data_IF_872917312417
#
_entry.id   IF_872917312417
#
_cell.length_a   1.000
_cell.length_b   1.000
_cell.length_c   1.000
_cell.angle_alpha   90.00
_cell.angle_beta   90.00
_cell.angle_gamma   90.00
#
_symmetry.space_group_name_H-M   'P 1'
#
loop_
_entity.id
_entity.type
_entity.pdbx_description
1 polymer ?
#
# COMPACT_ATOMS: atom_id res chain seq x y z
N UNK A 1 -9.59 -10.65 3.20
CA UNK A 1 -8.50 -10.31 4.28
C UNK A 1 -7.27 -11.49 4.83
N UNK A 2 -6.32 -11.07 4.47
CA UNK A 2 -4.89 -12.13 4.68
C UNK A 2 -5.32 -12.35 6.72
N UNK A 3 -4.96 -13.60 6.96
CA UNK A 3 -4.61 -13.95 8.27
C UNK A 3 -3.06 -13.51 8.43
N UNK A 4 -2.74 -13.47 9.97
CA UNK A 4 -2.07 -13.45 10.28
C UNK A 4 -0.64 -14.26 9.50
N UNK A 5 -0.98 -15.27 10.05
CA UNK A 5 0.02 -16.58 9.31
C UNK A 5 0.43 -16.01 7.30
N UNK A 6 -0.53 -15.82 6.76
CA UNK A 6 0.16 -15.75 5.87
C UNK A 6 0.29 -14.08 5.41
N UNK A 7 0.05 -13.01 5.94
CA UNK A 7 0.49 -11.58 6.38
C UNK A 7 2.08 -12.25 6.14
N UNK A 8 2.64 -12.36 7.59
CA UNK A 8 4.18 -12.79 7.84
C UNK A 8 5.14 -13.46 6.82
N UNK A 9 4.07 -14.34 6.43
CA UNK A 9 4.95 -15.25 4.81
C UNK A 9 5.29 -14.11 3.77
N UNK A 10 4.32 -13.22 3.34
CA UNK A 10 4.15 -11.81 2.56
C UNK A 10 5.36 -11.22 3.13
N UNK A 11 5.49 -10.44 4.15
CA UNK A 11 6.40 -9.73 4.79
C UNK A 11 7.92 -10.18 4.40
N UNK A 12 7.98 -11.94 5.01
CA UNK A 12 9.30 -12.59 5.05
C UNK A 12 9.75 -12.65 3.36
N UNK A 13 9.27 -13.47 2.41
CA UNK A 13 9.39 -13.10 1.42
C UNK A 13 9.50 -12.33 0.30
N UNK A 14 8.64 -10.99 0.37
CA UNK A 14 9.17 -10.07 0.10
C UNK A 14 10.15 -8.80 0.45
N UNK A 15 10.50 -8.99 1.67
CA UNK A 15 12.09 -7.98 2.34
C UNK A 15 13.13 -9.32 1.63
N UNK A 16 12.74 -10.44 1.98
CA UNK A 16 13.75 -10.67 1.72
C UNK A 16 14.50 -10.88 0.05
N UNK A 17 13.71 -10.57 -0.82
CA UNK A 17 13.59 -10.31 -1.92
C UNK A 17 13.84 -8.78 -2.42
N UNK A 18 14.09 -7.77 -1.37
CA UNK A 18 14.44 -6.90 -1.56
C UNK A 18 15.48 -6.59 -0.93
N UNK A 19 15.95 -7.22 -0.08
CA UNK A 19 17.19 -7.04 0.50
C UNK A 19 17.93 -7.61 -0.98
N UNK A 20 17.74 -9.02 -1.44
CA UNK A 20 18.70 -9.43 -2.21
C UNK A 20 18.85 -8.73 -3.36
N UNK A 21 17.82 -7.83 -3.65
CA UNK A 21 17.86 -6.56 -5.05
C UNK A 21 18.82 -5.58 -4.53
N UNK A 22 18.87 -5.18 -3.41
CA UNK A 22 19.63 -3.82 -3.12
C UNK A 22 21.22 -4.03 -2.64
N UNK A 23 21.32 -5.27 -2.00
CA UNK A 23 22.46 -6.32 -2.44
C UNK A 23 23.29 -6.10 -3.74
N UNK A 24 22.73 -6.52 -5.07
CA UNK A 24 23.16 -6.66 -6.13
C UNK A 24 23.30 -5.48 -6.75
N UNK A 25 22.43 -4.72 -6.57
CA UNK A 25 22.02 -3.48 -7.12
C UNK A 25 23.87 -2.60 -7.30
N UNK A 26 24.01 -2.11 -8.05
CA UNK A 26 25.33 -1.22 -7.88
C UNK A 26 24.97 0.39 -7.56
N UNK A 27 25.94 1.00 -7.16
CA UNK A 27 25.64 2.39 -6.15
C UNK A 27 25.10 3.44 -7.09
N UNK A 28 24.90 3.30 -8.57
CA UNK A 28 24.52 4.05 -9.48
C UNK A 28 22.92 4.06 -9.59
N UNK A 29 22.44 2.94 -9.47
CA UNK A 29 21.13 2.39 -9.25
C UNK A 29 20.33 2.76 -8.26
N UNK A 30 21.09 3.18 -7.12
CA UNK A 30 20.39 3.68 -5.52
C UNK A 30 19.80 4.71 -5.93
N UNK A 31 20.32 5.68 -6.92
CA UNK A 31 19.96 7.07 -7.23
C UNK A 31 18.95 7.43 -8.64
N UNK A 32 18.41 5.98 -8.86
CA UNK A 32 17.26 5.64 -9.89
C UNK A 32 15.68 6.29 -8.91
N UNK A 33 15.65 6.82 -10.22
CA UNK A 33 14.15 7.08 -9.71
C UNK A 33 12.75 5.98 -9.53
N UNK A 34 12.16 5.80 -8.83
CA UNK A 34 11.03 5.08 -8.53
C UNK A 34 9.84 5.64 -9.35
N UNK A 35 8.70 4.29 -9.34
CA UNK A 35 7.46 5.27 -9.64
C UNK A 35 6.55 5.84 -8.54
N UNK A 36 7.01 6.20 -7.51
CA UNK A 36 6.80 7.10 -6.44
C UNK A 36 7.36 8.35 -7.09
N UNK A 37 6.13 9.76 -7.02
CA UNK A 37 7.41 10.71 -7.48
C UNK A 37 8.36 11.40 -6.31
N UNK A 38 9.39 11.47 -6.89
CA UNK A 38 10.47 12.59 -6.18
C UNK A 38 11.39 11.68 -5.02
N UNK A 39 10.84 9.87 -4.95
CA UNK A 39 11.97 8.80 -4.49
C UNK A 39 12.69 8.18 -5.41
N UNK A 40 14.04 8.11 -5.13
CA UNK A 40 15.22 7.35 -5.95
C UNK A 40 14.69 6.14 -5.05
N UNK A 41 15.68 4.78 -5.24
CA UNK A 41 15.58 3.77 -4.76
C UNK A 41 16.05 3.77 -3.60
N UNK A 42 16.73 4.33 -3.07
CA UNK A 42 17.57 4.84 -1.90
C UNK A 42 16.30 5.32 -1.01
N UNK A 43 15.79 6.43 -1.33
CA UNK A 43 15.12 6.53 -0.46
C UNK A 43 13.66 5.60 -0.28
N UNK A 44 13.25 5.07 -1.12
CA UNK A 44 12.47 3.61 -0.68
C UNK A 44 12.59 3.21 0.22
N UNK A 45 13.85 2.51 -0.09
CA UNK A 45 15.05 1.41 0.71
C UNK A 45 15.00 1.95 2.50
N UNK A 46 15.08 3.52 2.47
CA UNK A 46 14.91 3.84 3.86
C UNK A 46 13.48 4.17 4.17
N UNK A 47 12.70 4.15 3.77
CA UNK A 47 11.19 4.06 3.19
C UNK A 47 10.69 2.40 4.26
N UNK A 48 11.39 1.59 3.68
CA UNK A 48 11.47 0.33 3.55
C UNK A 48 12.05 -0.17 5.18
N UNK A 49 12.65 -0.01 5.38
CA UNK A 49 13.18 0.13 7.09
C UNK A 49 12.92 0.86 8.03
N UNK A 50 12.04 1.62 7.58
CA UNK A 50 11.82 2.58 8.65
C UNK A 50 10.17 2.52 8.93
N UNK A 51 9.33 1.71 8.09
CA UNK A 51 8.15 1.13 8.18
C UNK A 51 8.07 -0.28 9.13
N UNK A 52 8.94 -0.75 8.35
CA UNK A 52 9.11 -2.22 9.53
C UNK A 52 9.35 -1.75 10.64
N UNK A 53 9.99 -0.84 11.10
CA UNK A 53 10.38 -0.53 12.34
C UNK A 53 9.02 0.17 13.58
N UNK A 54 8.33 0.62 12.62
CA UNK A 54 7.19 1.46 12.89
C UNK A 54 6.11 0.44 13.38
N UNK A 55 6.07 -0.79 12.45
CA UNK A 55 5.28 -1.77 12.41
C UNK A 55 5.70 -2.99 13.42
N UNK A 56 6.84 -2.88 13.63
CA UNK A 56 6.81 -4.01 14.81
C UNK A 56 7.00 -2.92 16.20
N UNK A 57 6.58 -1.61 16.30
CA UNK A 57 6.44 -1.05 17.30
C UNK A 57 4.81 -0.81 17.64
N UNK A 58 4.16 -0.59 16.57
CA UNK A 58 3.06 -0.46 16.26
C UNK A 58 2.15 -2.25 17.26
N UNK A 59 2.69 -3.39 16.42
CA UNK A 59 2.17 -4.50 17.30
C UNK A 59 2.76 -4.74 18.71
N UNK A 60 4.01 -4.53 19.14
CA UNK A 60 4.52 -4.28 20.02
C UNK A 60 3.87 -3.39 21.30
N UNK A 61 3.53 -2.40 20.69
CA UNK A 61 2.32 -1.25 21.87
C UNK A 61 0.81 -1.94 21.76
N UNK A 62 0.67 -2.20 20.69
CA UNK A 62 -0.97 -2.99 20.81
C UNK A 62 -0.92 -4.27 21.30
N UNK A 63 0.20 -5.05 21.54
CA UNK A 63 0.05 -6.14 22.97
C UNK A 63 -0.04 -5.63 24.49
N UNK A 64 0.97 -4.79 24.70
CA UNK A 64 1.11 -4.08 25.60
C UNK A 64 -0.21 -3.24 26.21
N UNK A 65 -0.89 -2.77 25.34
CA UNK A 65 -1.96 -2.06 25.69
C UNK A 65 -1.52 -0.07 25.13
N UNK A 66 -0.79 -0.13 24.76
CA UNK A 66 -0.23 1.23 24.59
C UNK A 66 -0.90 2.07 23.50
N UNK A 67 -1.79 2.80 23.65
CA UNK A 67 -2.30 3.32 22.53
C UNK A 67 -1.73 4.87 21.34
N UNK A 68 -0.75 5.55 22.08
CA UNK A 68 0.38 6.42 21.87
C UNK A 68 1.05 5.41 20.20
N UNK A 69 1.05 6.55 19.21
CA UNK A 69 1.95 5.85 18.08
C UNK A 69 3.40 5.99 18.24
N UNK A 70 4.19 4.87 18.06
CA UNK A 70 5.60 5.42 18.22
C UNK A 70 5.92 6.45 17.48
N UNK A 71 7.07 6.99 18.25
CA UNK A 71 8.29 7.70 17.54
C UNK A 71 9.78 6.93 17.34
N UNK A 72 10.17 6.62 16.34
CA UNK A 72 11.08 5.59 15.87
C UNK A 72 12.23 6.19 14.97
N UNK A 73 13.55 6.00 15.63
CA UNK A 73 14.45 6.64 14.52
C UNK A 73 14.55 6.29 12.85
N UNK A 74 14.81 7.56 12.06
CA UNK A 74 14.95 7.30 10.55
C UNK A 74 16.78 6.67 10.39
N UNK A 75 16.45 5.61 9.81
CA UNK A 75 17.46 5.14 9.11
C UNK A 75 18.95 5.74 8.75
N UNK A 76 20.16 5.75 8.77
CA UNK A 76 21.45 6.56 7.91
C UNK A 76 20.73 6.28 6.80
N UNK A 77 21.58 7.63 5.95
CA UNK A 77 21.43 7.43 4.37
C UNK A 77 21.91 6.60 3.76
N UNK A 78 23.41 6.32 4.10
CA UNK A 78 24.41 5.44 3.52
C UNK A 78 23.97 4.17 3.40
N UNK A 79 24.04 3.70 2.02
CA UNK A 79 23.44 2.01 1.64
C UNK A 79 23.79 0.77 2.76
N UNK A 80 25.13 0.90 3.49
CA UNK A 80 25.23 -0.01 4.79
C UNK A 80 24.81 -0.24 5.96
N UNK A 81 24.01 1.12 6.00
CA UNK A 81 23.35 1.57 7.41
C UNK A 81 22.00 1.09 6.87
N UNK A 82 21.32 1.21 5.77
CA UNK A 82 19.88 1.16 4.82
C UNK A 82 19.93 -0.81 5.28
N UNK A 83 20.73 -1.14 4.52
CA UNK A 83 20.72 -2.59 4.43
C UNK A 83 20.50 -3.43 6.24
N UNK A 84 21.28 -2.46 7.39
CA UNK A 84 21.86 -3.23 8.31
C UNK A 84 20.55 -2.87 9.19
N UNK A 85 19.80 -1.60 8.59
CA UNK A 85 18.33 -1.40 9.41
C UNK A 85 17.26 -2.76 8.34
N UNK A 86 16.73 -2.84 7.32
CA UNK A 86 16.30 -3.39 6.97
C UNK A 86 16.28 -4.68 7.28
N UNK A 87 17.48 -5.35 7.77
CA UNK A 87 17.68 -6.80 7.86
C UNK A 87 17.18 -7.32 9.40
N UNK A 88 17.99 -6.08 10.29
CA UNK A 88 17.33 -5.86 12.10
C UNK A 88 16.42 -5.32 12.24
N UNK A 89 15.52 -4.58 11.30
CA UNK A 89 13.89 -4.59 11.45
C UNK A 89 12.72 -5.23 10.92
N UNK A 90 13.21 -6.12 10.00
CA UNK A 90 12.68 -7.06 9.55
C UNK A 90 12.67 -8.63 10.31
N UNK A 91 13.80 -8.58 11.41
CA UNK A 91 14.06 -10.06 12.07
C UNK A 91 13.03 -9.40 13.27
N UNK A 92 12.91 -8.58 13.98
CA UNK A 92 12.33 -7.71 14.76
C UNK A 92 10.81 -7.90 14.66
N UNK A 93 10.18 -7.15 13.71
CA UNK A 93 8.85 -7.42 13.01
C UNK A 93 8.30 -8.87 12.56
N UNK A 94 8.81 -9.52 12.14
CA UNK A 94 8.54 -10.99 12.48
C UNK A 94 8.72 -11.71 13.38
N UNK A 95 9.72 -11.39 14.89
CA UNK A 95 9.74 -12.08 15.87
C UNK A 95 8.35 -11.08 16.54
N UNK A 96 7.97 -9.78 16.68
CA UNK A 96 6.93 -9.44 17.07
C UNK A 96 5.66 -10.03 16.81
N UNK A 97 5.67 -10.27 15.29
CA UNK A 97 4.71 -11.09 14.44
C UNK A 97 4.22 -12.33 15.53
N UNK A 98 5.44 -13.26 16.05
CA UNK A 98 5.29 -14.75 16.62
C UNK A 98 4.81 -14.73 17.66
N UNK A 99 4.70 -13.13 18.58
CA UNK A 99 4.38 -13.05 19.90
C UNK A 99 2.60 -13.07 19.76
N UNK A 100 1.84 -12.57 18.68
CA UNK A 100 0.53 -12.53 18.95
C UNK A 100 0.08 -13.62 18.41
N UNK A 101 -1.24 -13.84 19.03
CA UNK A 101 -2.33 -14.93 18.63
C UNK A 101 -3.16 -14.27 17.56
N UNK A 102 -3.97 -15.55 16.71
CA UNK A 102 -5.08 -14.84 15.83
C UNK A 102 -5.77 -13.82 16.77
N UNK A 103 -6.20 -14.75 17.42
CA UNK A 103 -7.56 -13.98 18.31
C UNK A 103 -6.81 -12.58 19.46
N UNK A 104 -5.83 -12.74 19.96
CA UNK A 104 -4.95 -11.17 20.53
C UNK A 104 -5.10 -10.43 19.59
N UNK A 105 -4.89 -10.30 18.16
CA UNK A 105 -4.76 -9.53 17.27
C UNK A 105 -6.28 -9.49 16.87
N UNK A 106 -6.88 -10.14 16.38
CA UNK A 106 -8.38 -10.06 16.05
C UNK A 106 -9.09 -8.68 16.84
N UNK A 107 -8.66 -8.58 18.13
CA UNK A 107 -9.49 -7.70 19.40
C UNK A 107 -8.48 -6.37 19.61
N UNK A 108 -7.08 -6.46 18.81
CA UNK A 108 -5.99 -5.40 19.43
C UNK A 108 -6.36 -4.50 18.10
N UNK A 109 -6.22 -2.80 18.67
CA UNK A 109 -5.70 -1.52 17.99
C UNK A 109 -4.33 -1.42 18.27
N UNK A 110 -4.05 -0.97 16.83
CA UNK A 110 -2.58 -1.27 16.60
C UNK A 110 -2.60 0.73 16.41
N UNK A 111 -1.57 1.33 17.13
CA UNK A 111 -1.79 2.75 17.02
C UNK A 111 -0.38 3.10 15.89
N UNK A 112 -1.13 3.79 14.58
CA UNK A 112 -0.31 3.57 13.46
C UNK A 112 0.02 5.32 13.50
N UNK A 113 0.80 5.90 13.08
CA UNK A 113 1.25 7.41 13.32
C UNK A 113 -0.21 8.62 12.45
N UNK A 114 -0.47 7.98 11.43
CA UNK A 114 -1.99 8.31 11.12
C UNK A 114 -3.62 7.48 11.98
N UNK A 115 -3.09 7.10 13.10
CA UNK A 115 -4.65 6.99 13.75
C UNK A 115 -4.55 5.27 14.34
N UNK A 116 -4.94 5.03 15.01
CA UNK A 116 -5.61 3.68 15.83
C UNK A 116 -5.90 2.84 14.06
N UNK A 117 -5.57 1.72 14.20
CA UNK A 117 -5.89 0.46 13.14
C UNK A 117 -6.26 -0.50 13.73
N UNK A 118 -7.76 -1.37 13.56
CA UNK A 118 -7.90 -2.54 13.82
C UNK A 118 -7.01 -3.68 13.51
N UNK A 119 -6.43 -4.71 14.12
CA UNK A 119 -5.61 -5.28 14.03
C UNK A 119 -5.68 -6.43 12.48
N UNK A 120 -6.80 -6.55 12.32
CA UNK A 120 -6.92 -7.57 11.25
C UNK A 120 -6.94 -6.68 10.20
N UNK A 121 -7.12 -5.43 10.02
CA UNK A 121 -6.74 -4.44 9.23
C UNK A 121 -5.34 -4.28 9.00
N UNK A 122 -4.57 -3.73 10.20
CA UNK A 122 -3.10 -3.85 10.35
C UNK A 122 -2.26 -4.80 9.69
N UNK A 123 -2.26 -6.02 9.65
CA UNK A 123 -2.03 -6.90 8.93
C UNK A 123 -2.16 -6.92 7.36
N UNK A 124 -2.94 -6.73 6.77
CA UNK A 124 -3.05 -6.29 5.46
C UNK A 124 -2.34 -5.14 5.32
N UNK A 125 -2.12 -4.34 5.84
CA UNK A 125 -1.58 -3.17 5.83
C UNK A 125 0.23 -3.26 5.81
N UNK A 126 0.33 -4.27 6.50
CA UNK A 126 1.98 -4.71 6.56
C UNK A 126 2.83 -5.71 5.02
N UNK A 127 1.22 -6.60 4.95
CA UNK A 127 1.51 -7.07 3.49
C UNK A 127 1.47 -6.69 2.13
N UNK A 128 0.56 -5.43 2.24
CA UNK A 128 0.30 -4.13 1.60
C UNK A 128 1.83 -3.56 1.12
N UNK A 129 2.01 -2.76 2.45
CA UNK A 129 3.49 -2.18 2.51
C UNK A 129 4.43 -3.14 1.93
N UNK A 130 4.86 -4.10 2.29
CA UNK A 130 6.11 -5.29 1.67
C UNK A 130 5.74 -5.63 0.53
N UNK A 131 4.32 -6.10 -0.14
CA UNK A 131 4.65 -6.11 -1.39
C UNK A 131 4.38 -5.33 -2.11
N UNK A 132 4.52 -4.30 -2.01
CA UNK A 132 4.17 -2.87 -3.39
C UNK A 132 5.38 -1.94 -3.16
N UNK A 133 5.59 -2.07 -2.20
CA UNK A 133 7.15 -1.30 -1.94
C UNK A 133 8.34 -2.16 -2.98
N UNK A 134 8.04 -3.68 -2.50
CA UNK A 134 9.00 -4.71 -3.41
C UNK A 134 8.96 -4.37 -4.90
N UNK A 135 6.89 -4.65 -5.23
CA UNK A 135 7.54 -4.29 -6.65
C UNK A 135 7.64 -2.98 -7.13
N UNK A 136 7.80 -1.35 -6.28
CA UNK A 136 7.87 -0.28 -6.97
C UNK A 136 9.87 -0.39 -7.01
N UNK A 137 10.20 -1.22 -5.76
CA UNK A 137 11.74 -1.71 -6.01
C UNK A 137 12.27 -2.61 -7.36
N UNK A 138 11.51 -3.78 -7.70
CA UNK A 138 11.78 -4.42 -8.80
C UNK A 138 11.72 -3.51 -9.99
N UNK A 139 10.51 -2.89 -9.89
CA UNK A 139 10.42 -1.86 -11.44
C UNK A 139 11.70 -0.85 -11.62
N UNK A 140 11.79 -0.40 -10.54
CA UNK A 140 12.71 0.77 -10.54
C UNK A 140 14.22 -0.04 -10.92
N UNK A 141 14.37 -0.93 -10.54
CA UNK A 141 15.56 -2.05 -11.38
C UNK A 141 15.82 -2.70 -12.34
N UNK A 142 14.64 -2.35 -13.11
CA UNK A 142 14.65 -2.88 -14.60
C UNK A 142 13.48 -4.31 -14.45
N UNK A 143 13.12 -4.48 -13.46
CA UNK A 143 12.16 -5.95 -13.34
C UNK A 143 11.07 -5.64 -13.62
N UNK A 144 10.03 -6.14 -14.57
CA UNK A 144 8.66 -6.08 -14.42
C UNK A 144 7.40 -7.33 -14.23
N UNK A 145 7.26 -7.38 -12.67
CA UNK A 145 6.63 -7.96 -12.06
C UNK A 145 5.61 -8.09 -11.91
N UNK A 146 4.49 -9.27 -11.81
CA UNK A 146 2.69 -8.96 -11.23
C UNK A 146 3.09 -9.04 -10.06
N UNK A 147 2.31 -8.21 -9.29
CA UNK A 147 1.66 -8.55 -7.97
C UNK A 147 1.61 -10.14 -7.11
N UNK A 148 1.95 -11.05 -6.77
CA UNK A 148 1.37 -11.69 -5.74
C UNK A 148 0.06 -11.86 -5.44
N UNK A 149 -0.73 -12.95 -5.53
CA UNK A 149 -2.18 -13.11 -5.21
C UNK A 149 -2.25 -12.98 -3.82
N UNK A 150 -1.51 -12.92 -2.63
CA UNK A 150 -1.65 -12.85 -1.23
C UNK A 150 -1.08 -11.31 -1.69
N UNK A 151 -0.43 -10.74 -2.24
CA UNK A 151 -0.31 -9.07 -1.89
C UNK A 151 -1.54 -8.20 -3.10
N UNK A 152 -2.14 -8.98 -3.55
CA UNK A 152 -3.17 -8.21 -4.42
C UNK A 152 -4.50 -8.64 -3.62
N UNK A 153 -4.81 -9.42 -2.93
CA UNK A 153 -5.65 -9.51 -1.55
C UNK A 153 -5.30 -8.65 -1.01
N UNK A 154 -4.04 -8.25 -0.45
CA UNK A 154 -3.59 -7.20 0.55
C UNK A 154 -4.03 -6.14 0.28
N UNK A 155 -3.83 -5.45 -0.95
CA UNK A 155 -3.72 -4.00 -1.67
C UNK A 155 -5.52 -3.95 -1.41
N UNK A 156 -5.66 -4.81 -2.17
CA UNK A 156 -7.69 -4.54 -2.12
C UNK A 156 -7.81 -4.31 -1.26
N UNK A 157 -7.74 -4.97 -0.14
CA UNK A 157 -8.56 -4.92 1.40
C UNK A 157 -7.87 -3.63 2.24
N UNK A 158 -7.01 -3.16 1.77
CA UNK A 158 -6.39 -1.70 2.34
C UNK A 158 -7.11 -0.57 1.43
N UNK A 159 -6.96 -0.61 -0.06
CA UNK A 159 -7.77 0.31 -0.42
C UNK A 159 -9.03 0.74 -0.53
N UNK A 160 -9.62 -0.83 -0.43
CA UNK A 160 -11.32 -0.59 0.01
C UNK A 160 -11.48 0.13 1.28
N UNK A 161 -10.59 -0.19 2.21
CA UNK A 161 -10.82 0.56 3.50
C UNK A 161 -10.29 2.23 3.56
N UNK A 162 -9.27 2.74 2.33
CA UNK A 162 -8.67 3.91 2.50
C UNK A 162 -8.92 4.51 1.72
N UNK A 163 -9.32 4.40 -0.06
CA UNK A 163 -9.95 5.02 -0.94
C UNK A 163 -11.01 6.13 -0.31
N UNK A 164 -12.19 5.84 0.27
CA UNK A 164 -13.44 6.52 0.95
C UNK A 164 -12.61 7.48 1.28
N UNK A 165 -11.70 7.52 2.36
CA UNK A 165 -10.76 8.36 2.94
C UNK A 165 -10.28 9.84 2.61
N UNK A 166 -9.44 8.76 1.47
CA UNK A 166 -8.42 9.40 0.59
C UNK A 166 -9.05 10.66 -0.25
N UNK A 167 -10.27 10.08 -0.20
CA UNK A 167 -11.07 11.01 -1.45
C UNK A 167 -11.60 11.99 -0.69
N UNK A 168 -12.15 11.80 0.32
CA UNK A 168 -13.01 12.51 1.78
C UNK A 168 -11.82 13.72 1.93
N UNK A 169 -10.53 13.29 2.40
CA UNK A 169 -9.76 14.35 2.54
C UNK A 169 -9.01 15.21 1.42
N UNK A 170 -9.61 14.21 0.11
CA UNK A 170 -9.07 15.44 -1.29
C UNK A 170 -9.86 16.16 -1.13
N UNK A 171 -9.35 18.22 -1.96
CA UNK A 171 -10.02 19.16 -1.89
C UNK A 171 -10.59 19.06 -3.01
N UNK A 172 -10.07 18.21 -4.13
CA UNK A 172 -11.45 18.17 -5.49
C UNK A 172 -12.89 17.75 -5.28
N UNK A 173 -13.80 17.97 -5.72
CA UNK A 173 -14.76 17.35 -5.86
C UNK A 173 -15.38 17.02 -6.93
N UNK A 174 -16.13 16.29 -7.68
CA UNK A 174 -17.27 16.15 -9.07
C UNK A 174 -17.70 16.99 -8.71
N UNK A 175 -18.48 17.63 -9.82
CA UNK A 175 -19.26 18.77 -10.12
C UNK A 175 -20.89 17.82 -10.36
N UNK A 176 -20.90 16.48 -10.53
CA UNK A 176 -22.36 15.96 -10.06
C UNK A 176 -22.23 14.79 -9.45
N UNK A 177 -22.81 13.88 -9.58
CA UNK A 177 -22.88 12.73 -8.83
C UNK A 177 -22.43 11.48 -9.53
N UNK A 178 -20.97 10.45 -9.05
CA UNK A 178 -20.11 10.06 -9.98
C UNK A 178 -19.77 8.53 -9.74
N UNK A 179 -19.96 7.62 -10.37
CA UNK A 179 -19.47 6.42 -9.25
C UNK A 179 -18.57 5.67 -10.23
N UNK A 180 -16.84 5.30 -9.62
CA UNK A 180 -15.77 4.76 -10.31
C UNK A 180 -15.99 3.41 -9.86
N UNK A 181 -16.38 2.24 -10.62
CA UNK A 181 -15.57 0.86 -10.82
C UNK A 181 -14.16 0.66 -11.41
N UNK A 182 -13.32 0.30 -10.13
CA UNK A 182 -11.79 -0.43 -10.70
C UNK A 182 -12.35 -1.87 -10.50
N UNK A 183 -12.13 -2.24 -11.87
CA UNK A 183 -12.31 -3.78 -11.91
C UNK A 183 -11.44 -4.58 -12.35
N UNK A 184 -10.39 -5.36 -11.35
CA UNK A 184 -9.50 -6.44 -11.97
C UNK A 184 -10.03 -7.93 -12.61
N UNK A 185 -9.27 -9.04 -12.64
CA UNK A 185 -9.97 -10.05 -12.42
C UNK A 185 -10.32 -10.77 -10.85
N UNK A 186 -10.07 -10.52 -9.96
CA UNK A 186 -10.47 -10.89 -8.32
C UNK A 186 -10.66 -9.77 -7.77
N UNK A 187 -9.93 -8.44 -8.03
CA UNK A 187 -10.46 -7.39 -7.30
C UNK A 187 -11.62 -6.20 -7.68
N UNK A 188 -12.26 -5.92 -7.15
CA UNK A 188 -13.33 -4.77 -6.94
C UNK A 188 -13.12 -3.70 -6.27
N UNK A 189 -12.88 -2.45 -6.74
CA UNK A 189 -13.00 -1.38 -5.61
C UNK A 189 -13.99 -0.24 -5.90
N UNK A 190 -14.77 0.23 -5.62
CA UNK A 190 -16.34 1.03 -6.09
C UNK A 190 -16.19 1.97 -4.79
N UNK A 191 -16.09 3.23 -5.49
CA UNK A 191 -15.87 4.65 -4.80
C UNK A 191 -17.18 5.64 -5.71
N UNK A 192 -17.63 5.88 -4.73
CA UNK A 192 -18.98 6.88 -5.90
C UNK A 192 -19.02 7.92 -4.80
N UNK A 193 -19.39 9.53 -5.31
CA UNK A 193 -19.86 10.63 -4.86
C UNK A 193 -20.92 10.85 -5.14
N UNK A 194 -21.94 11.07 -3.62
CA UNK A 194 -23.67 11.26 -3.93
C UNK A 194 -24.09 12.72 -4.37
N UNK A 195 -22.94 13.77 -4.17
CA UNK A 195 -23.27 14.77 -4.56
C UNK A 195 -23.14 15.87 -3.40
N UNK A 196 -22.79 15.50 -2.04
CA UNK A 196 -22.40 15.44 -0.88
C UNK A 196 -20.89 15.49 -0.19
N UNK A 197 -20.51 13.65 -0.59
CA UNK A 197 -19.47 13.23 -0.05
C UNK A 197 -19.48 11.85 -0.31
N UNK A 198 -18.37 11.55 -0.44
CA UNK A 198 -17.90 10.04 -1.13
C UNK A 198 -18.11 8.94 -0.02
N UNK A 199 -18.41 7.62 -0.97
CA UNK A 199 -18.84 6.41 -0.04
C UNK A 199 -18.66 5.69 -0.84
N UNK A 200 -17.82 4.49 0.36
CA UNK A 200 -17.73 2.91 -0.62
C UNK A 200 -19.25 2.25 -1.17
N UNK A 201 -18.91 1.46 -2.03
CA UNK A 201 -19.98 0.93 -2.70
C UNK A 201 -20.38 1.92 -4.07
N UNK A 202 -21.67 0.79 -4.85
CA UNK A 202 -21.84 1.45 -5.60
C UNK A 202 -23.60 2.00 -5.51
N UNK A 203 -24.01 2.61 -6.40
CA UNK A 203 -25.07 3.74 -6.04
C UNK A 203 -26.00 4.60 -7.01
N UNK A 204 -26.64 5.30 -6.74
CA UNK A 204 -27.19 5.99 -8.21
C UNK A 204 -26.07 6.99 -8.54
N UNK A 205 -26.00 7.32 -9.66
CA UNK A 205 -24.97 8.45 -10.11
C UNK A 205 -25.38 9.07 -11.51
N UNK A 206 -25.29 10.25 -11.66
CA UNK A 206 -25.78 10.45 -13.15
C UNK A 206 -24.61 10.12 -13.81
N UNK A 207 -23.11 10.09 -13.56
CA UNK A 207 -22.01 9.69 -14.34
C UNK A 207 -21.46 8.19 -13.89
N UNK A 208 -21.19 7.49 -14.84
CA UNK A 208 -20.47 5.84 -14.29
C UNK A 208 -19.07 5.88 -14.66
N UNK A 209 -17.64 5.92 -14.34
CA UNK A 209 -16.62 5.31 -14.89
C UNK A 209 -15.91 3.95 -14.87
N UNK A 210 -15.97 3.02 -15.49
CA UNK A 210 -15.28 2.13 -15.04
C UNK A 210 -13.65 1.97 -15.60
N UNK A 211 -12.71 1.53 -14.65
CA UNK A 211 -11.60 0.97 -15.16
C UNK A 211 -11.29 -0.16 -14.87
N UNK A 212 -11.01 -1.14 -16.05
CA UNK A 212 -10.55 -2.68 -15.58
C UNK A 212 -9.39 -3.15 -16.45
N UNK A 213 -8.85 -3.70 -16.03
CA UNK A 213 -7.51 -4.80 -16.30
C UNK A 213 -6.79 -5.79 -15.48
N UNK A 214 -5.77 -6.54 -15.85
CA UNK A 214 -5.83 -7.42 -14.48
C UNK A 214 -5.29 -6.46 -13.19
N UNK A 215 -5.57 -7.10 -12.42
CA UNK A 215 -5.57 -7.21 -11.39
C UNK A 215 -4.56 -5.60 -10.21
N UNK A 216 -3.14 -6.73 -10.79
CA UNK A 216 -2.04 -5.92 -10.84
C UNK A 216 -2.28 -4.21 -11.65
N UNK A 217 -2.50 -4.25 -13.01
CA UNK A 217 -2.85 -3.08 -13.34
C UNK A 217 -3.73 -1.91 -12.67
N UNK A 218 -4.88 -2.31 -12.46
CA UNK A 218 -5.75 -2.10 -11.42
C UNK A 218 -5.61 -1.60 -10.59
N UNK A 219 -4.92 -2.17 -9.25
CA UNK A 219 -4.23 -1.79 -8.12
C UNK A 219 -2.94 -0.99 -8.10
N UNK A 220 -2.43 -0.89 -9.29
CA UNK A 220 -1.10 -0.06 -9.58
C UNK A 220 -1.48 1.21 -9.48
N UNK A 221 -2.95 1.57 -10.81
CA UNK A 221 -3.04 3.10 -11.39
C UNK A 221 -4.09 3.30 -9.53
N UNK A 222 -4.97 2.82 -9.32
CA UNK A 222 -5.17 3.01 -7.80
C UNK A 222 -4.13 3.66 -6.96
N UNK A 223 -3.42 3.32 -6.72
CA UNK A 223 -2.15 3.65 -6.22
C UNK A 223 -1.59 4.70 -6.63
N UNK A 224 -1.77 4.69 -7.98
CA UNK A 224 -0.91 6.01 -9.13
C UNK A 224 0.38 5.87 -9.50
N UNK A 225 1.03 4.24 -9.28
CA UNK A 225 1.80 3.78 -9.68
C UNK A 225 1.94 3.65 -11.32
N UNK A 226 1.15 3.77 -11.96
CA UNK A 226 0.70 4.22 -13.10
C UNK A 226 -0.45 4.72 -13.71
N UNK A 227 -0.25 5.63 -15.34
CA UNK A 227 -1.14 6.23 -15.61
C UNK A 227 -2.29 5.25 -15.94
N UNK A 228 -3.42 6.52 -16.24
CA UNK A 228 -4.46 6.14 -16.98
C UNK A 228 -4.20 5.59 -18.55
N UNK A 229 -3.26 5.86 -19.11
CA UNK A 229 -3.05 5.26 -20.50
C UNK A 229 -2.80 4.09 -20.48
N UNK A 230 -2.18 3.44 -19.46
CA UNK A 230 -1.18 2.79 -19.42
C UNK A 230 -2.06 1.37 -19.68
N UNK A 231 -1.04 0.70 -21.02
CA UNK A 231 -1.66 -0.13 -21.87
C UNK A 231 -2.75 -1.72 -21.29
N UNK A 232 -2.41 -1.54 -20.10
CA UNK A 232 -2.44 -2.64 -19.11
C UNK A 232 -4.34 -2.32 -18.94
N UNK A 233 -4.99 -0.98 -18.91
CA UNK A 233 -6.12 -0.57 -18.58
C UNK A 233 -6.77 -0.06 -19.73
N UNK A 234 -8.02 -0.34 -19.54
CA UNK A 234 -9.55 -0.28 -20.18
C UNK A 234 -10.61 0.55 -19.71
N UNK A 235 -10.54 1.72 -20.21
CA UNK A 235 -11.86 2.56 -19.62
C UNK A 235 -13.00 3.12 -20.37
N UNK A 236 -13.93 2.61 -19.53
CA UNK A 236 -15.34 3.19 -20.01
C UNK A 236 -16.38 4.11 -19.24
N UNK A 237 -17.46 4.51 -20.05
CA UNK A 237 -17.96 5.56 -19.29
C UNK A 237 -16.73 7.03 -19.75
N UNK A 238 -17.14 8.01 -18.54
CA UNK A 238 -17.17 8.90 -18.69
C UNK A 238 -15.81 9.46 -18.55
N UNK A 239 -14.68 9.62 -19.79
CA UNK A 239 -13.57 9.92 -19.96
C UNK A 239 -13.02 11.11 -18.99
N UNK A 240 -13.64 12.09 -18.80
CA UNK A 240 -13.27 13.38 -17.99
C UNK A 240 -13.28 13.58 -16.90
N UNK A 241 -13.92 12.47 -16.04
CA UNK A 241 -13.90 11.98 -14.48
C UNK A 241 -13.24 10.69 -14.85
N UNK A 242 -12.84 9.69 -15.27
CA UNK A 242 -11.79 9.22 -15.37
C UNK A 242 -10.30 9.89 -15.52
N UNK A 243 -10.17 10.55 -15.77
CA UNK A 243 -9.12 11.58 -15.71
C UNK A 243 -8.65 12.18 -14.91
N UNK A 244 -9.68 12.35 -14.27
CA UNK A 244 -9.98 12.95 -12.40
C UNK A 244 -9.63 12.70 -11.40
N UNK A 245 -10.01 11.06 -11.78
CA UNK A 245 -9.95 9.94 -10.97
C UNK A 245 -8.97 10.69 -9.60
N UNK A 246 -7.49 10.83 -9.87
CA UNK A 246 -6.63 10.90 -9.18
C UNK A 246 -6.17 11.86 -8.52
N UNK A 247 -7.14 13.09 -8.79
CA UNK A 247 -7.57 14.29 -8.32
C UNK A 247 -8.06 14.22 -7.00
N UNK A 248 -9.84 13.49 -7.11
CA UNK A 248 -10.21 12.31 -5.93
C UNK A 248 -10.16 12.14 -5.26
N UNK A 249 -9.18 11.00 -5.73
CA UNK A 249 -8.72 9.84 -4.77
C UNK A 249 -7.15 9.95 -4.90
N UNK A 250 -6.54 10.79 -4.80
CA UNK A 250 -4.99 10.85 -4.35
C UNK A 250 -4.55 9.47 -3.91
N UNK A 251 -3.75 8.78 -4.50
CA UNK A 251 -2.60 7.76 -4.29
C UNK A 251 -2.19 7.76 -2.66
N UNK A 252 -1.84 6.83 -1.73
CA UNK A 252 -0.68 7.26 -0.29
C UNK A 252 0.50 6.64 -1.04
#
# INVERSE_FOLDING_TARGET
>A
MLDLTTCREVVRREIAADLARLERAPQEDWESPTRLPAWSVRNLARHIAYGQQLEAEAMRRAREGIPEAADVPTPGPDQSSILAAIRRNHEQLLAEMDRHTPEGLGSAICPMYYGPVPGPLAVNVWAFEAGIHANDLAAALGEDLPLALDVVQATATVLGASLPLLAMAATERPASRVAFLLAGDTVRLDLRYDGASWQPGQGPAEETVRISGDDTAVLLFALGRIALDHPGLAVSGSQGEARRFKDYAPGP
#
